data_IF_099433781998
#
_entry.id   IF_099433781998
#
_cell.length_a   1.000
_cell.length_b   1.000
_cell.length_c   1.000
_cell.angle_alpha   90.00
_cell.angle_beta   90.00
_cell.angle_gamma   90.00
#
_symmetry.space_group_name_H-M   'P 1'
#
loop_
_entity.id
_entity.type
_entity.pdbx_description
1 polymer ?
#
# COMPACT_ATOMS: atom_id res chain seq x y z
N UNK A 1 -9.08 -29.68 -56.06
CA UNK A 1 -8.05 -30.51 -55.13
C UNK A 1 -7.96 -29.45 -53.54
N UNK A 2 -8.71 -30.32 -52.77
CA UNK A 2 -8.57 -29.57 -51.57
C UNK A 2 -7.15 -29.44 -50.62
N UNK A 3 -7.08 -28.75 -49.84
CA UNK A 3 -5.65 -28.44 -49.15
C UNK A 3 -6.10 -29.24 -47.68
N UNK A 4 -5.55 -29.89 -47.08
CA UNK A 4 -5.39 -30.53 -45.79
C UNK A 4 -4.56 -29.60 -44.97
N UNK A 5 -5.78 -29.15 -44.20
CA UNK A 5 -5.23 -27.97 -43.25
C UNK A 5 -4.65 -29.17 -41.27
N UNK A 6 -3.54 -28.83 -41.14
CA UNK A 6 -2.63 -29.68 -40.55
C UNK A 6 -2.72 -29.54 -38.96
N UNK A 7 -4.16 -29.72 -38.35
CA UNK A 7 -4.44 -29.07 -37.23
C UNK A 7 -3.35 -29.27 -36.17
N UNK A 8 -2.38 -28.06 -35.68
CA UNK A 8 -1.63 -28.71 -34.67
C UNK A 8 -2.39 -29.01 -33.05
N UNK A 9 -2.60 -30.14 -32.82
CA UNK A 9 -2.61 -30.11 -31.23
C UNK A 9 -1.34 -30.57 -30.49
N UNK A 10 -1.19 -29.79 -29.69
CA UNK A 10 -0.25 -29.39 -28.48
C UNK A 10 -0.26 -30.55 -27.78
N UNK A 11 0.45 -31.17 -27.17
CA UNK A 11 1.14 -32.35 -26.95
C UNK A 11 0.80 -32.19 -25.05
N UNK A 12 -0.02 -33.50 -24.54
CA UNK A 12 -0.32 -32.81 -22.94
C UNK A 12 1.08 -32.56 -21.85
N UNK A 13 1.11 -31.59 -21.84
CA UNK A 13 2.47 -31.23 -21.17
C UNK A 13 2.70 -32.79 -19.65
N UNK A 14 3.86 -32.91 -19.20
CA UNK A 14 4.05 -33.41 -18.49
C UNK A 14 3.99 -32.86 -16.94
N UNK A 15 3.49 -33.72 -16.11
CA UNK A 15 2.64 -32.93 -14.77
C UNK A 15 4.12 -32.48 -14.14
N UNK A 16 5.12 -32.72 -14.58
CA UNK A 16 6.13 -32.18 -13.84
C UNK A 16 6.81 -30.98 -14.40
N UNK A 17 6.90 -30.58 -15.93
CA UNK A 17 6.31 -29.49 -16.01
C UNK A 17 5.17 -28.22 -15.77
N UNK A 18 3.93 -29.20 -16.07
CA UNK A 18 2.75 -28.39 -14.94
C UNK A 18 3.59 -27.88 -13.95
N UNK A 19 4.27 -28.30 -13.36
CA UNK A 19 4.48 -28.22 -11.16
C UNK A 19 5.67 -26.82 -11.77
N UNK A 20 6.57 -26.81 -12.84
CA UNK A 20 7.43 -26.53 -13.08
C UNK A 20 6.95 -24.98 -13.22
N UNK A 21 5.81 -24.64 -14.15
CA UNK A 21 5.62 -23.60 -14.89
C UNK A 21 4.66 -23.18 -13.44
N UNK A 22 4.25 -23.61 -13.03
CA UNK A 22 2.88 -23.11 -11.49
C UNK A 22 4.10 -22.52 -10.11
N UNK A 23 5.41 -23.35 -10.22
CA UNK A 23 6.21 -22.64 -9.67
C UNK A 23 6.81 -21.54 -9.81
N UNK A 24 7.20 -21.52 -11.05
CA UNK A 24 7.72 -19.93 -12.20
C UNK A 24 7.01 -19.19 -11.82
N UNK A 25 5.64 -19.36 -12.42
CA UNK A 25 4.69 -18.44 -11.82
C UNK A 25 4.41 -17.53 -10.41
N UNK A 26 4.28 -18.85 -9.50
CA UNK A 26 4.45 -18.48 -8.22
C UNK A 26 6.04 -17.78 -7.39
N UNK A 27 6.83 -17.51 -8.47
CA UNK A 27 8.12 -17.33 -8.03
C UNK A 27 8.18 -15.81 -7.48
N UNK A 28 8.76 -15.05 -6.32
CA UNK A 28 8.41 -13.98 -5.55
C UNK A 28 8.94 -12.80 -7.33
N UNK A 29 9.61 -12.90 -7.35
CA UNK A 29 10.56 -12.15 -8.89
C UNK A 29 9.62 -12.00 -9.97
N UNK A 30 8.27 -12.55 -10.01
CA UNK A 30 7.04 -12.59 -11.47
C UNK A 30 5.97 -11.57 -10.13
N UNK A 31 6.07 -11.37 -9.18
CA UNK A 31 5.08 -10.53 -8.33
C UNK A 31 4.48 -9.11 -9.50
N UNK A 32 3.29 -9.03 -10.04
CA UNK A 32 2.91 -7.62 -10.52
C UNK A 32 1.72 -7.64 -10.18
N UNK A 33 1.52 -6.98 -8.84
CA UNK A 33 0.56 -6.38 -8.07
C UNK A 33 -1.02 -5.85 -8.80
N UNK A 34 -1.77 -6.55 -7.95
CA UNK A 34 -2.93 -6.37 -9.13
C UNK A 34 -3.88 -5.02 -8.33
N UNK A 35 -4.34 -3.90 -9.06
CA UNK A 35 -5.09 -3.15 -8.38
C UNK A 35 -6.48 -3.12 -8.63
N UNK A 36 -6.75 -4.01 -7.82
CA UNK A 36 -8.41 -4.15 -7.61
C UNK A 36 -9.62 -3.11 -6.52
N UNK A 37 -10.38 -2.01 -7.45
CA UNK A 37 -10.86 -1.76 -6.73
C UNK A 37 -11.64 -2.18 -6.12
N UNK A 38 -12.28 -2.33 -4.66
CA UNK A 38 -13.67 -2.95 -4.12
C UNK A 38 -14.12 -1.71 -3.57
N UNK A 39 -15.19 -2.01 -3.82
CA UNK A 39 -16.43 -0.89 -3.53
C UNK A 39 -16.39 -0.13 -1.70
N UNK A 40 -16.46 -1.07 -0.95
CA UNK A 40 -15.47 -0.91 0.61
C UNK A 40 -14.47 0.55 0.49
N UNK A 41 -13.52 0.12 -0.14
CA UNK A 41 -12.78 1.57 -0.50
C UNK A 41 -12.85 2.65 -1.09
N UNK A 42 -13.90 2.96 -1.90
CA UNK A 42 -14.41 4.04 -2.37
C UNK A 42 -14.66 4.62 -1.15
N UNK A 43 -15.78 4.23 -0.33
CA UNK A 43 -16.07 5.16 0.86
C UNK A 43 -15.08 5.89 1.94
N UNK A 44 -14.31 4.62 2.08
CA UNK A 44 -13.10 4.59 3.09
C UNK A 44 -12.21 5.91 2.39
N UNK A 45 -12.15 6.15 1.15
CA UNK A 45 -11.32 6.70 0.35
C UNK A 45 -11.56 8.06 0.47
N UNK A 46 -12.81 8.55 0.74
CA UNK A 46 -13.57 9.72 0.53
C UNK A 46 -13.62 10.54 2.35
N UNK A 47 -13.84 9.72 2.80
CA UNK A 47 -13.57 9.52 4.59
C UNK A 47 -12.25 10.07 4.70
N UNK A 48 -11.20 9.68 4.17
CA UNK A 48 -9.97 10.01 4.65
C UNK A 48 -10.10 11.41 4.15
N UNK A 49 -9.94 11.44 2.55
CA UNK A 49 -9.73 12.81 2.25
C UNK A 49 -10.29 14.12 2.70
N UNK A 50 -11.80 13.94 3.48
CA UNK A 50 -12.35 14.77 4.26
C UNK A 50 -11.30 15.47 5.26
N UNK A 51 -11.27 13.95 6.29
CA UNK A 51 -10.41 14.07 6.96
C UNK A 51 -8.97 14.64 7.02
N UNK A 52 -8.28 14.58 5.75
CA UNK A 52 -7.25 14.96 4.90
C UNK A 52 -6.96 16.50 4.92
N UNK A 53 -8.32 17.04 4.39
CA UNK A 53 -8.67 18.52 4.19
C UNK A 53 -8.91 19.37 5.50
N UNK A 54 -9.72 18.49 6.27
CA UNK A 54 -9.96 18.79 7.71
C UNK A 54 -8.51 19.30 8.28
N UNK A 55 -7.55 18.28 8.45
CA UNK A 55 -6.34 18.51 9.14
C UNK A 55 -4.93 19.34 8.86
N UNK A 56 -5.74 19.56 7.12
CA UNK A 56 -4.42 20.41 6.49
C UNK A 56 -5.27 21.86 7.26
N UNK A 57 -6.84 22.16 7.09
CA UNK A 57 -7.24 23.48 7.30
C UNK A 57 -6.83 23.77 9.03
N UNK A 58 -6.64 22.95 9.46
CA UNK A 58 -6.14 23.03 11.28
C UNK A 58 -4.91 23.35 11.44
N UNK A 59 -4.07 22.86 10.68
CA UNK A 59 -2.28 23.21 10.35
C UNK A 59 -2.54 24.79 9.74
N UNK A 60 -3.54 25.14 8.56
CA UNK A 60 -3.08 26.39 8.15
C UNK A 60 -3.69 27.40 9.50
N UNK A 61 -4.40 27.09 10.21
CA UNK A 61 -5.34 27.88 11.09
C UNK A 61 -4.33 28.45 12.43
N UNK A 62 -3.19 27.24 12.65
CA UNK A 62 -2.24 27.35 13.55
C UNK A 62 -0.56 28.13 13.06
N UNK A 63 -1.09 28.89 11.34
CA UNK A 63 0.31 29.35 11.15
C UNK A 63 1.31 28.68 10.52
N UNK A 64 1.07 27.23 10.20
CA UNK A 64 1.48 26.54 9.09
C UNK A 64 1.64 27.12 7.36
N UNK A 65 2.55 26.78 6.89
CA UNK A 65 2.69 27.27 5.11
C UNK A 65 2.21 25.75 4.58
N UNK A 66 1.04 26.33 3.28
CA UNK A 66 0.82 25.64 2.74
C UNK A 66 1.48 24.09 2.30
N UNK A 67 2.77 24.20 1.82
CA UNK A 67 3.32 23.09 2.02
C UNK A 67 3.83 22.64 3.29
N UNK A 68 3.94 23.05 4.72
CA UNK A 68 4.74 22.75 5.65
C UNK A 68 3.04 22.20 6.49
N UNK A 69 1.77 22.57 6.17
CA UNK A 69 0.58 22.07 6.47
C UNK A 69 0.60 20.82 5.81
N UNK A 70 0.38 20.30 4.39
CA UNK A 70 0.60 19.27 3.48
C UNK A 70 1.70 18.25 3.86
N UNK A 71 2.70 18.45 4.58
CA UNK A 71 4.14 17.53 4.61
C UNK A 71 3.30 17.23 6.40
N UNK A 72 2.79 17.91 7.46
CA UNK A 72 2.72 17.76 8.65
C UNK A 72 1.25 16.61 8.39
N UNK A 73 0.25 16.74 7.30
CA UNK A 73 -0.56 15.69 7.07
C UNK A 73 -0.67 14.39 7.04
N UNK A 74 0.68 14.67 5.73
CA UNK A 74 1.43 12.99 5.69
C UNK A 74 2.19 12.73 6.68
N UNK A 75 2.66 13.14 7.65
CA UNK A 75 3.32 13.37 8.59
C UNK A 75 2.29 12.51 9.65
N UNK A 76 1.53 13.35 10.53
CA UNK A 76 0.33 13.13 10.94
C UNK A 76 -0.43 11.29 10.30
N UNK A 77 -0.65 11.06 9.10
CA UNK A 77 -1.22 9.91 9.25
C UNK A 77 -0.19 8.60 8.56
N UNK A 78 1.07 9.43 8.53
CA UNK A 78 2.11 7.93 8.27
C UNK A 78 1.85 7.79 9.91
N UNK A 79 2.05 8.38 10.85
CA UNK A 79 2.17 8.16 12.50
C UNK A 79 1.47 7.61 13.08
N UNK A 80 -0.72 7.51 12.26
CA UNK A 80 -1.32 6.85 12.87
C UNK A 80 -1.27 5.29 12.17
N UNK A 81 -0.76 5.35 10.95
CA UNK A 81 -0.66 3.52 10.42
C UNK A 81 0.48 2.97 11.04
N UNK A 82 1.41 3.82 11.67
CA UNK A 82 2.54 3.66 12.35
C UNK A 82 2.32 2.91 13.54
N UNK A 83 1.38 3.83 14.33
CA UNK A 83 1.02 3.64 15.93
C UNK A 83 -0.15 2.50 15.54
N UNK A 84 -0.83 2.30 14.87
CA UNK A 84 -1.94 1.52 14.42
C UNK A 84 -1.47 -0.33 14.11
N UNK A 85 -0.54 -0.29 13.56
CA UNK A 85 0.09 -1.48 13.38
C UNK A 85 0.77 -2.01 14.63
N UNK A 86 1.65 -0.98 15.25
CA UNK A 86 2.52 -1.00 16.13
C UNK A 86 1.48 -1.36 17.68
N UNK A 87 0.44 -0.95 17.81
CA UNK A 87 -0.74 -1.84 18.67
C UNK A 87 -1.19 -2.95 18.54
N UNK A 88 -1.45 -3.06 17.00
CA UNK A 88 -1.69 -4.82 16.28
C UNK A 88 -1.15 -5.61 16.84
N UNK A 89 0.54 -5.61 16.18
CA UNK A 89 1.53 -6.39 16.69
C UNK A 89 1.91 -6.52 18.36
N UNK A 90 1.89 -5.90 19.48
CA UNK A 90 1.82 -6.17 20.75
C UNK A 90 0.26 -6.57 20.77
N UNK A 91 -0.84 -6.86 20.50
CA UNK A 91 -1.80 -7.30 20.86
C UNK A 91 -1.11 -8.81 20.35
N UNK A 92 -1.36 -9.12 18.74
CA UNK A 92 -0.99 -10.33 18.36
C UNK A 92 0.08 -11.33 19.06
N UNK A 93 1.31 -10.67 19.65
CA UNK A 93 2.42 -11.27 20.27
C UNK A 93 1.57 -11.76 21.65
N UNK A 94 1.08 -10.55 22.06
CA UNK A 94 0.55 -10.83 23.62
C UNK A 94 -0.62 -11.97 23.42
N UNK A 95 -1.06 -12.16 22.51
CA UNK A 95 -2.26 -13.37 22.14
C UNK A 95 -1.39 -14.69 21.49
N UNK A 96 -0.34 -15.09 21.46
CA UNK A 96 0.53 -16.21 21.11
C UNK A 96 0.06 -15.82 19.32
N UNK A 97 -0.14 -15.02 18.66
CA UNK A 97 -0.37 -15.04 17.40
C UNK A 97 0.61 -14.18 16.10
N UNK A 98 1.59 -15.54 16.95
CA UNK A 98 2.59 -15.59 15.93
C UNK A 98 2.84 -15.05 14.03
N UNK A 99 2.07 -15.55 13.70
CA UNK A 99 1.97 -15.33 11.94
C UNK A 99 1.62 -13.96 11.99
N UNK A 100 0.28 -13.72 12.22
CA UNK A 100 -0.34 -12.12 12.59
C UNK A 100 0.54 -11.19 13.07
N UNK A 101 1.34 -11.59 13.66
CA UNK A 101 2.34 -10.74 14.27
C UNK A 101 3.67 -10.49 13.27
N UNK A 102 4.03 -11.51 12.62
CA UNK A 102 5.34 -11.39 11.51
C UNK A 102 4.51 -10.56 10.44
N UNK A 103 3.32 -10.47 10.16
CA UNK A 103 2.46 -10.26 9.20
C UNK A 103 2.34 -8.84 9.19
N UNK A 104 1.83 -8.19 10.61
CA UNK A 104 2.77 -6.60 11.05
C UNK A 104 3.86 -5.96 10.96
N UNK A 105 4.86 -7.29 11.53
CA UNK A 105 5.79 -6.78 11.44
C UNK A 105 6.65 -6.66 10.12
N UNK A 106 6.15 -7.36 8.99
CA UNK A 106 6.94 -6.65 7.64
C UNK A 106 5.86 -5.89 7.15
N UNK A 107 4.46 -5.35 7.46
CA UNK A 107 3.67 -4.18 7.49
C UNK A 107 4.43 -2.84 8.18
N UNK A 108 5.09 -3.22 9.36
CA UNK A 108 6.08 -1.65 10.09
C UNK A 108 7.14 -1.61 8.72
N UNK A 109 7.82 -2.76 8.64
CA UNK A 109 9.02 -3.00 7.81
C UNK A 109 8.94 -1.64 6.12
N UNK A 110 8.21 -2.00 5.77
CA UNK A 110 7.54 -1.31 4.66
C UNK A 110 7.26 0.08 4.53
N UNK A 111 6.58 0.61 5.70
CA UNK A 111 6.22 1.77 5.72
C UNK A 111 7.62 2.68 6.84
N UNK A 112 8.52 1.86 7.42
CA UNK A 112 9.74 2.66 8.26
C UNK A 112 9.85 4.22 7.40
N UNK A 113 10.65 3.99 6.09
CA UNK A 113 10.44 4.70 5.29
C UNK A 113 10.24 6.13 5.41
N UNK A 114 8.55 6.70 5.88
CA UNK A 114 7.80 7.79 6.08
C UNK A 114 8.32 8.28 7.45
N UNK A 115 8.83 7.56 9.03
CA UNK A 115 9.15 8.08 9.85
C UNK A 115 10.41 8.48 9.66
N UNK A 116 11.65 8.07 8.73
CA UNK A 116 12.69 8.77 8.38
C UNK A 116 12.79 9.93 7.33
N UNK A 117 11.49 10.68 6.48
CA UNK A 117 11.86 11.35 5.32
C UNK A 117 10.87 12.32 6.06
N UNK A 118 10.01 12.04 6.28
CA UNK A 118 8.79 13.30 6.49
C UNK A 118 9.13 14.16 7.61
N UNK A 119 10.27 13.59 8.86
CA UNK A 119 10.75 14.68 9.72
C UNK A 119 11.96 15.26 9.04
N UNK A 120 12.65 14.66 8.41
CA UNK A 120 14.24 15.42 7.89
C UNK A 120 13.51 16.58 7.15
N UNK A 121 12.56 16.61 6.29
CA UNK A 121 12.15 17.46 5.15
C UNK A 121 10.80 18.04 5.33
N UNK A 122 10.56 18.84 6.44
CA UNK A 122 9.69 19.97 6.51
C UNK A 122 9.45 20.78 4.94
N UNK A 123 7.74 20.64 5.01
CA UNK A 123 7.82 21.80 3.58
C UNK A 123 8.07 21.29 2.65
N UNK A 124 8.84 20.12 2.19
CA UNK A 124 8.34 19.62 0.89
C UNK A 124 7.78 18.67 0.36
N UNK A 125 6.46 18.67 0.01
CA UNK A 125 5.45 18.10 -0.82
C UNK A 125 6.23 17.17 -1.46
N UNK A 126 7.02 17.41 -2.55
CA UNK A 126 7.53 16.09 -3.35
C UNK A 126 8.43 15.56 -2.90
N UNK A 127 8.95 15.05 -2.15
CA UNK A 127 9.58 15.01 -1.22
C UNK A 127 8.56 13.58 -0.27
N UNK A 128 7.32 14.39 0.19
CA UNK A 128 6.34 13.32 1.18
C UNK A 128 5.87 12.39 0.04
N UNK A 129 5.46 12.80 -1.60
CA UNK A 129 4.75 12.39 -2.43
C UNK A 129 5.68 11.02 -2.47
N UNK A 130 6.88 11.09 -2.59
CA UNK A 130 7.78 9.86 -3.41
C UNK A 130 7.78 9.11 -1.84
N UNK A 131 8.22 9.61 -0.84
CA UNK A 131 8.02 8.76 -0.15
C UNK A 131 6.45 7.69 0.76
N UNK A 132 5.35 8.36 0.33
CA UNK A 132 4.41 7.91 0.54
C UNK A 132 3.83 6.79 -0.70
N UNK A 133 4.42 7.43 -2.09
CA UNK A 133 4.39 6.34 -3.29
C UNK A 133 5.54 5.01 -3.07
N UNK A 134 6.78 5.00 -2.47
CA UNK A 134 7.54 4.39 -2.03
C UNK A 134 6.97 2.88 -1.07
N UNK A 135 6.36 3.61 0.01
CA UNK A 135 5.79 3.05 1.30
C UNK A 135 4.72 2.09 0.62
N UNK A 136 3.68 3.00 0.07
CA UNK A 136 2.44 2.21 -0.48
C UNK A 136 2.97 1.41 -1.47
N UNK A 137 3.95 1.37 -2.21
CA UNK A 137 4.63 0.00 -3.26
C UNK A 137 5.30 -1.16 -2.72
N UNK A 138 5.94 -0.70 -1.04
CA UNK A 138 6.30 -1.91 -0.61
C UNK A 138 5.24 -2.56 0.06
N UNK A 139 4.15 -2.06 0.34
CA UNK A 139 3.50 -2.48 1.47
C UNK A 139 2.10 -3.58 -0.27
N UNK A 140 1.98 -2.82 -0.95
CA UNK A 140 1.53 -3.44 -1.86
C UNK A 140 2.19 -4.95 -2.60
N UNK A 141 3.76 -4.70 -2.38
CA UNK A 141 4.87 -6.04 -3.34
C UNK A 141 4.58 -6.91 -1.84
N UNK A 142 4.59 -6.77 -0.37
CA UNK A 142 5.13 -7.34 0.80
C UNK A 142 3.49 -8.06 0.72
N UNK A 143 2.50 -7.25 0.68
CA UNK A 143 1.34 -7.78 1.24
C UNK A 143 1.15 -8.69 0.34
N UNK A 144 1.13 -8.59 -1.21
CA UNK A 144 0.67 -10.00 -2.62
C UNK A 144 1.64 -10.75 -2.02
N UNK A 145 3.21 -10.62 -1.90
CA UNK A 145 3.86 -12.09 -1.38
C UNK A 145 3.39 -12.70 -0.47
N UNK A 146 2.73 -11.92 0.59
CA UNK A 146 2.51 -12.71 1.89
C UNK A 146 0.64 -13.32 1.71
N UNK A 147 0.29 -12.69 0.89
CA UNK A 147 -0.97 -13.48 0.18
C UNK A 147 -0.52 -14.55 -0.62
N UNK A 148 0.14 -14.86 -1.30
CA UNK A 148 0.44 -15.85 -2.18
C UNK A 148 1.52 -16.92 -1.44
N UNK A 149 2.06 -16.60 -0.70
CA UNK A 149 2.81 -17.59 0.67
C UNK A 149 1.70 -18.03 1.35
N UNK A 150 1.20 -17.24 2.06
CA UNK A 150 0.09 -17.92 2.99
C UNK A 150 -1.40 -16.74 2.48
N UNK A 151 -2.25 -17.96 2.28
CA UNK A 151 -3.86 -17.51 2.19
C UNK A 151 -4.45 -16.81 2.85
N UNK A 152 -3.72 -16.10 4.27
CA UNK A 152 -4.04 -15.62 4.82
C UNK A 152 -4.38 -14.34 4.74
N UNK A 153 -5.59 -14.03 4.52
CA UNK A 153 -6.05 -12.19 3.97
C UNK A 153 -5.76 -11.04 5.30
N UNK A 154 -5.00 -10.11 5.41
CA UNK A 154 -4.57 -9.61 6.37
C UNK A 154 -5.25 -8.25 6.44
N UNK A 155 -6.31 -7.76 6.69
CA UNK A 155 -7.11 -6.27 6.58
C UNK A 155 -6.07 -5.23 6.50
N UNK A 156 -5.07 -5.19 7.21
CA UNK A 156 -4.23 -4.30 8.29
C UNK A 156 -3.76 -3.96 6.34
N UNK A 157 -3.16 -4.60 5.62
CA UNK A 157 -1.89 -3.92 4.57
C UNK A 157 -3.09 -3.63 3.40
N UNK A 158 -4.90 -4.08 3.46
CA UNK A 158 -5.60 -3.11 2.50
C UNK A 158 -5.87 -1.95 2.89
N UNK A 159 -6.66 -1.96 3.70
CA UNK A 159 -6.76 -0.84 4.70
C UNK A 159 -5.42 0.22 4.95
N UNK A 160 -4.42 0.10 5.13
CA UNK A 160 -3.20 1.13 4.99
C UNK A 160 -3.04 1.61 3.28
N UNK A 161 -2.46 0.57 2.22
CA UNK A 161 -2.89 1.10 1.10
C UNK A 161 -3.50 1.66 0.69
N UNK A 162 -4.95 1.93 0.84
CA UNK A 162 -6.12 2.52 0.76
C UNK A 162 -5.57 3.74 0.88
N UNK A 163 -5.43 4.24 2.46
CA UNK A 163 -4.77 5.15 3.27
C UNK A 163 -3.82 5.98 2.58
N UNK A 164 -2.71 5.21 2.26
CA UNK A 164 -1.37 5.89 1.53
C UNK A 164 -1.97 6.23 0.26
N UNK A 165 -2.63 5.49 -0.67
CA UNK A 165 -3.44 5.72 -1.92
C UNK A 165 -3.81 7.18 -1.51
N UNK A 166 -4.95 7.43 -0.94
CA UNK A 166 -5.98 8.53 -0.57
C UNK A 166 -4.82 9.78 -0.66
N UNK A 167 -3.89 9.20 0.40
CA UNK A 167 -2.53 10.44 0.79
C UNK A 167 -2.47 10.75 -0.51
N UNK A 168 -1.46 9.90 -1.17
CA UNK A 168 -0.90 10.32 -2.16
C UNK A 168 -1.73 11.45 -2.88
N UNK A 169 -2.65 10.87 -3.40
CA UNK A 169 -3.81 12.17 -3.99
C UNK A 169 -4.12 13.00 -3.16
N UNK A 170 -4.32 13.07 -1.91
CA UNK A 170 -4.13 14.63 -1.44
C UNK A 170 -3.06 14.76 -1.23
N UNK A 171 -1.99 14.98 -1.42
CA UNK A 171 -0.52 15.57 -1.62
C UNK A 171 -0.40 16.10 -3.12
N UNK A 172 -1.05 15.74 -4.33
CA UNK A 172 -0.76 15.52 -5.65
C UNK A 172 -1.94 16.67 -6.25
N UNK A 173 -2.91 16.67 -5.60
CA UNK A 173 -3.92 17.95 -5.63
C UNK A 173 -3.37 19.12 -6.25
N UNK A 174 -3.68 19.50 -7.56
CA UNK A 174 -3.03 21.47 -7.52
C UNK A 174 -3.93 22.20 -6.30
N UNK A 175 -2.85 23.52 -5.94
CA UNK A 175 -3.74 24.07 -5.28
C UNK A 175 -4.57 24.94 -6.42
N UNK A 176 -6.37 24.52 -5.70
CA UNK A 176 -7.29 25.97 -5.79
C UNK A 176 -6.69 26.58 -5.09
N UNK A 177 -6.02 27.91 -5.84
CA UNK A 177 -6.38 29.02 -5.10
C UNK A 177 -6.92 29.69 -5.46
N UNK A 178 -7.51 29.81 -3.78
CA UNK A 178 -8.41 30.78 -3.44
C UNK A 178 -8.43 31.73 -3.83
N UNK A 179 -9.26 32.46 -4.79
CA UNK A 179 -9.47 33.48 -5.24
C UNK A 179 -10.19 34.35 -4.45
#
# INVERSE_FOLDING_TARGET
>A
MSADILTFRPAPLSQADAARRRAMLLHPSNFVPASAPDRDATEKAEEQADRFDALYKEFLDRGLSANGARTEVARAAAREIWDGFAVQLRQHRAAGQQMDANVLAVALASIQCLNSVLPRRPEDPHHAVRAVSTARRRLQYNGGLLHRLHPHRNPAFQDAVATLQSLEVFLTRPQQQAA
#
